data_IF_690769237621
#
_entry.id   IF_690769237621
#
_cell.length_a   1.000
_cell.length_b   1.000
_cell.length_c   1.000
_cell.angle_alpha   90.00
_cell.angle_beta   90.00
_cell.angle_gamma   90.00
#
_symmetry.space_group_name_H-M   'P 1'
#
loop_
_entity.id
_entity.type
_entity.pdbx_description
1 polymer ?
#
# COMPACT_ATOMS: atom_id res chain seq x y z
N UNK A 1 -15.38 11.72 -1.69
CA UNK A 1 -15.79 10.96 -2.47
C UNK A 1 -14.28 9.61 -2.64
N UNK A 2 -14.40 8.57 -1.99
CA UNK A 2 -13.13 7.55 -1.85
C UNK A 2 -12.84 7.37 -3.24
N UNK A 3 -11.56 7.77 -3.53
CA UNK A 3 -11.08 7.45 -5.03
C UNK A 3 -10.20 6.14 -4.83
N UNK A 4 -10.87 5.13 -5.61
CA UNK A 4 -10.43 3.80 -5.47
C UNK A 4 -8.88 3.64 -5.69
N UNK A 5 -8.16 2.60 -6.14
CA UNK A 5 -7.41 2.24 -7.35
C UNK A 5 -8.09 1.72 -8.77
N UNK A 6 -8.77 1.18 -8.28
CA UNK A 6 -9.61 0.89 -10.16
C UNK A 6 -9.77 1.98 -10.28
N UNK A 7 -10.39 3.19 -9.88
CA UNK A 7 -10.90 4.33 -10.65
C UNK A 7 -10.34 4.47 -11.90
N UNK A 8 -11.59 4.88 -13.05
CA UNK A 8 -10.84 5.46 -14.63
C UNK A 8 -9.91 6.30 -14.63
N UNK A 9 -9.97 7.72 -13.18
CA UNK A 9 -9.28 8.81 -13.62
C UNK A 9 -8.10 8.20 -12.65
N UNK A 10 -7.79 7.13 -12.29
CA UNK A 10 -6.15 6.42 -11.32
C UNK A 10 -5.12 5.94 -12.46
N UNK A 11 -6.74 4.96 -13.44
CA UNK A 11 -5.97 4.28 -14.78
C UNK A 11 -5.54 5.43 -15.97
N UNK A 12 -5.94 6.39 -15.62
CA UNK A 12 -5.67 7.08 -16.89
C UNK A 12 -4.38 7.83 -16.62
N UNK A 13 -3.98 7.77 -16.06
CA UNK A 13 -2.57 8.46 -15.32
C UNK A 13 -1.59 7.94 -16.21
N UNK A 14 -0.63 8.55 -17.09
CA UNK A 14 0.70 8.19 -17.70
C UNK A 14 1.41 7.24 -16.66
N UNK A 15 2.15 6.25 -17.26
CA UNK A 15 3.39 5.64 -16.48
C UNK A 15 4.51 6.19 -17.31
N UNK A 16 5.72 7.07 -16.85
CA UNK A 16 6.79 6.52 -17.46
C UNK A 16 7.78 6.13 -16.49
N UNK A 17 8.11 4.96 -16.74
CA UNK A 17 8.98 4.46 -15.73
C UNK A 17 10.66 5.08 -15.88
N UNK A 18 10.95 5.47 -14.63
CA UNK A 18 12.47 6.32 -14.52
C UNK A 18 13.33 4.98 -14.98
N UNK A 19 13.67 3.74 -14.20
CA UNK A 19 14.39 2.63 -14.31
C UNK A 19 14.61 2.48 -13.13
N UNK A 20 14.50 3.65 -11.92
CA UNK A 20 14.80 2.91 -11.01
C UNK A 20 15.05 1.37 -10.42
N UNK A 21 15.90 0.75 -10.23
CA UNK A 21 15.92 -0.71 -9.66
C UNK A 21 15.33 -1.10 -8.36
N UNK A 22 14.90 -2.39 -8.28
CA UNK A 22 14.32 -3.28 -6.92
C UNK A 22 15.71 -2.96 -6.30
N UNK A 23 15.22 -1.93 -4.88
CA UNK A 23 17.01 -2.63 -4.05
C UNK A 23 15.93 -2.97 -3.02
N UNK A 24 16.87 -3.58 -2.08
CA UNK A 24 16.41 -4.29 -0.55
C UNK A 24 16.53 -3.46 0.48
N UNK A 25 15.26 -3.32 1.27
CA UNK A 25 15.09 -2.31 2.17
C UNK A 25 16.26 -3.03 3.60
N UNK A 26 17.37 -2.05 3.95
CA UNK A 26 18.20 -2.53 4.99
C UNK A 26 18.03 -2.92 6.11
N UNK A 27 16.94 -2.26 6.93
CA UNK A 27 15.83 -2.43 7.86
C UNK A 27 14.90 -3.62 7.70
N UNK A 28 14.57 -3.85 7.09
CA UNK A 28 13.34 -5.28 6.93
C UNK A 28 14.63 -6.46 5.24
N UNK A 29 14.95 -7.32 5.99
CA UNK A 29 15.38 -8.48 5.20
C UNK A 29 14.48 -8.65 4.17
N UNK A 30 14.46 -9.36 3.30
CA UNK A 30 13.98 -9.72 2.18
C UNK A 30 12.76 -8.78 1.61
N UNK A 31 12.47 -7.77 1.87
CA UNK A 31 11.77 -6.71 1.58
C UNK A 31 12.23 -6.06 0.66
N UNK A 32 11.63 -5.93 -1.18
CA UNK A 32 12.28 -5.11 -2.21
C UNK A 32 11.16 -3.93 -2.43
N UNK A 33 12.05 -2.82 -2.56
CA UNK A 33 11.23 -1.37 -3.59
C UNK A 33 11.98 -1.19 -4.46
N UNK A 34 11.36 0.14 -4.80
CA UNK A 34 11.98 0.71 -5.95
C UNK A 34 13.27 1.75 -4.78
N UNK A 35 14.10 2.46 -5.69
CA UNK A 35 15.42 2.95 -4.71
C UNK A 35 14.89 4.26 -4.34
N UNK A 36 13.97 5.01 -5.43
CA UNK A 36 13.45 5.97 -4.57
C UNK A 36 12.33 6.03 -3.33
N UNK A 37 11.82 5.19 -3.33
CA UNK A 37 10.56 4.76 -2.39
C UNK A 37 11.85 4.31 -1.00
N UNK A 38 12.84 3.59 -1.21
CA UNK A 38 13.37 3.23 -0.14
C UNK A 38 14.41 4.30 0.51
N UNK A 39 15.00 5.08 -0.37
CA UNK A 39 15.56 6.57 0.42
C UNK A 39 14.37 7.52 1.03
N UNK A 40 13.32 7.75 0.57
CA UNK A 40 12.05 8.22 1.42
C UNK A 40 11.89 7.38 2.65
N UNK A 41 11.61 5.82 2.71
CA UNK A 41 11.59 5.22 3.77
C UNK A 41 12.68 5.59 4.88
N UNK A 42 13.79 5.98 4.50
CA UNK A 42 15.02 6.04 5.37
C UNK A 42 14.81 6.90 5.94
N UNK A 43 14.33 8.11 4.86
CA UNK A 43 13.56 9.98 5.49
C UNK A 43 13.35 10.14 6.89
N UNK A 44 11.96 9.03 6.45
CA UNK A 44 10.33 9.07 7.29
C UNK A 44 11.24 8.00 8.39
N UNK A 45 11.69 7.46 8.21
CA UNK A 45 12.16 6.50 9.27
C UNK A 45 13.12 7.51 10.44
N UNK A 46 14.19 8.40 9.99
CA UNK A 46 14.77 9.09 10.82
C UNK A 46 13.88 10.30 11.04
N UNK A 47 13.11 10.49 10.86
CA UNK A 47 11.99 11.24 11.45
C UNK A 47 11.04 11.10 12.46
N UNK A 48 11.22 9.95 12.98
CA UNK A 48 10.57 9.40 13.74
C UNK A 48 10.62 9.52 15.11
N UNK A 49 9.71 9.41 16.43
CA UNK A 49 10.56 9.54 17.50
C UNK A 49 11.60 8.54 18.11
N UNK A 50 12.25 9.22 19.07
CA UNK A 50 13.20 8.05 19.50
C UNK A 50 12.74 6.96 20.01
N UNK A 51 12.67 5.34 20.04
CA UNK A 51 12.13 4.45 20.51
C UNK A 51 10.85 4.21 19.86
N UNK A 52 10.36 4.11 18.24
CA UNK A 52 9.21 4.12 17.53
C UNK A 52 10.42 3.92 16.35
N UNK A 53 9.70 2.66 15.26
CA UNK A 53 10.57 2.33 14.15
C UNK A 53 9.75 1.85 12.92
N UNK A 54 9.86 1.19 12.43
CA UNK A 54 9.24 0.64 11.20
C UNK A 54 9.47 -0.93 11.58
N UNK A 55 8.35 -1.42 11.13
CA UNK A 55 7.84 -2.97 10.65
C UNK A 55 7.17 -3.00 9.36
N UNK A 56 7.86 -3.13 8.22
CA UNK A 56 7.55 -3.74 7.16
C UNK A 56 6.95 -4.82 6.63
N UNK A 57 5.74 -5.07 6.61
CA UNK A 57 4.96 -6.03 6.44
C UNK A 57 5.07 -6.66 4.50
N UNK A 58 5.11 -6.12 4.05
CA UNK A 58 5.44 -6.48 2.56
C UNK A 58 5.82 -4.98 1.59
N UNK A 59 6.67 -5.11 0.64
CA UNK A 59 7.42 -4.27 -0.37
C UNK A 59 6.79 -4.64 -1.97
N UNK A 60 7.66 -5.10 -2.36
CA UNK A 60 7.23 -5.32 -3.79
C UNK A 60 6.58 -6.69 -4.24
N UNK A 61 5.79 -7.29 -4.87
CA UNK A 61 5.22 -8.13 -5.55
C UNK A 61 5.62 -8.98 -6.57
N UNK A 62 4.87 -10.19 -6.75
CA UNK A 62 4.96 -10.48 -8.54
C UNK A 62 3.65 -10.13 -9.06
N UNK A 63 3.75 -10.12 -10.42
CA UNK A 63 2.46 -10.04 -10.82
C UNK A 63 1.73 -11.44 -10.81
N UNK A 64 2.10 -12.87 -10.66
CA UNK A 64 1.32 -14.05 -10.25
C UNK A 64 0.68 -14.19 -8.94
N UNK A 65 1.79 -13.24 -7.78
CA UNK A 65 1.25 -13.35 -6.32
C UNK A 65 -0.03 -11.90 -6.30
N UNK A 66 0.00 -11.37 -7.34
CA UNK A 66 -1.23 -10.27 -7.15
C UNK A 66 -2.42 -10.70 -7.97
N UNK A 67 -1.66 -11.13 -9.16
CA UNK A 67 -3.47 -12.35 -9.59
C UNK A 67 -3.92 -13.44 -8.64
N UNK A 68 -2.95 -14.30 -7.93
CA UNK A 68 -3.65 -15.08 -6.83
C UNK A 68 -4.41 -14.31 -5.70
N UNK A 69 -3.98 -12.98 -5.02
CA UNK A 69 -4.60 -12.48 -3.99
C UNK A 69 -5.76 -11.89 -5.02
N UNK A 70 -5.86 -10.87 -5.64
CA UNK A 70 -6.81 -11.05 -6.91
C UNK A 70 -8.17 -12.08 -6.86
N UNK A 71 -7.73 -13.12 -6.92
CA UNK A 71 -8.72 -14.38 -7.29
C UNK A 71 -9.25 -14.74 -6.06
N UNK A 72 -7.96 -15.01 -5.23
CA UNK A 72 -8.87 -15.72 -3.68
C UNK A 72 -9.89 -14.55 -3.01
N UNK A 73 -9.49 -13.20 -2.81
CA UNK A 73 -10.35 -12.40 -2.25
C UNK A 73 -11.71 -12.15 -3.25
N UNK A 74 -12.02 -12.04 -4.31
CA UNK A 74 -12.65 -12.13 -5.28
C UNK A 74 -14.13 -13.38 -5.19
N UNK A 75 -13.01 -14.54 -4.86
CA UNK A 75 -14.03 -16.08 -4.01
C UNK A 75 -14.43 -15.63 -3.43
N UNK A 76 -13.62 -15.38 -2.10
CA UNK A 76 -14.28 -14.22 -0.70
C UNK A 76 -15.59 -13.36 -0.89
N UNK A 77 -15.59 -12.84 -1.41
CA UNK A 77 -16.64 -11.96 -1.38
C UNK A 77 -17.71 -12.41 -2.43
N UNK A 78 -17.72 -13.46 -3.33
CA UNK A 78 -18.80 -14.27 -4.10
C UNK A 78 -19.41 -14.41 -2.94
N UNK A 79 -18.94 -15.29 -1.66
CA UNK A 79 -19.19 -15.77 -0.88
C UNK A 79 -20.62 -15.10 0.11
N UNK A 80 -19.69 -14.11 0.27
CA UNK A 80 -20.23 -12.85 1.24
C UNK A 80 -21.53 -12.07 0.69
N UNK A 81 -21.40 -11.47 -0.37
CA UNK A 81 -22.17 -10.80 -1.82
C UNK A 81 -22.97 -11.80 -2.73
N UNK A 82 -23.40 -12.90 -2.56
CA UNK A 82 -23.82 -13.94 -3.74
C UNK A 82 -25.06 -12.89 -5.09
N UNK A 83 -25.82 -12.20 -4.35
CA UNK A 83 -26.46 -11.40 -5.03
C UNK A 83 -25.69 -10.23 -6.25
N UNK A 84 -24.51 -10.49 -5.87
CA UNK A 84 -23.49 -8.50 -6.82
C UNK A 84 -23.44 -9.99 -8.07
N UNK A 85 -23.40 -8.44 -9.24
CA UNK A 85 -22.87 -9.09 -10.49
C UNK A 85 -21.27 -8.69 -10.41
N UNK A 86 -20.59 -9.00 -11.50
CA UNK A 86 -19.52 -8.80 -11.71
C UNK A 86 -19.26 -7.38 -12.06
N UNK A 87 -19.92 -6.43 -11.79
CA UNK A 87 -19.71 -5.05 -12.01
C UNK A 87 -19.29 -4.11 -10.58
N UNK A 88 -20.06 -5.02 -9.40
CA UNK A 88 -20.52 -5.03 -8.06
C UNK A 88 -19.24 -5.67 -7.45
N UNK A 89 -19.24 -6.78 -7.54
CA UNK A 89 -17.87 -7.74 -7.36
C UNK A 89 -16.45 -6.80 -7.76
N UNK A 90 -16.05 -6.65 -8.94
CA UNK A 90 -15.24 -6.07 -9.36
C UNK A 90 -15.20 -4.73 -8.11
N UNK A 91 -15.76 -3.92 -8.33
CA UNK A 91 -15.99 -2.25 -7.14
C UNK A 91 -15.58 -2.70 -5.49
N UNK A 92 -16.30 -3.98 -5.48
CA UNK A 92 -15.79 -4.48 -3.88
C UNK A 92 -14.55 -4.51 -3.78
N UNK A 93 -13.89 -5.69 -4.23
CA UNK A 93 -12.52 -6.24 -4.66
C UNK A 93 -11.48 -5.36 -4.67
N UNK A 94 -12.13 -3.87 -5.51
CA UNK A 94 -10.94 -2.91 -5.31
C UNK A 94 -10.52 -1.78 -4.04
N UNK A 95 -11.86 -2.44 -3.12
CA UNK A 95 -11.39 -1.41 -2.04
C UNK A 95 -10.19 -2.01 -1.36
N UNK A 96 -10.08 -3.68 -1.55
CA UNK A 96 -8.87 -3.82 -0.50
C UNK A 96 -7.77 -4.70 -2.24
N UNK A 97 -8.03 -4.44 -2.59
CA UNK A 97 -6.88 -5.20 -3.95
C UNK A 97 -6.93 -4.89 -5.03
N UNK A 98 -5.81 -3.64 -5.55
CA UNK A 98 -5.69 -3.62 -6.54
C UNK A 98 -5.76 -4.33 -8.22
N UNK A 99 -6.59 -3.43 -8.97
CA UNK A 99 -5.95 -4.02 -10.27
C UNK A 99 -4.76 -4.50 -10.73
N UNK A 100 -4.20 -5.28 -11.24
CA UNK A 100 -3.10 -5.89 -12.08
C UNK A 100 -2.22 -4.88 -12.32
N UNK A 101 -3.15 -3.96 -13.25
CA UNK A 101 -2.51 -2.61 -14.28
C UNK A 101 -2.32 -1.18 -13.68
N UNK A 102 -2.73 -1.69 -12.14
CA UNK A 102 -2.51 -0.75 -11.65
C UNK A 102 -2.08 -0.51 -10.53
N UNK A 103 -1.42 -2.20 -10.30
CA UNK A 103 -1.15 -2.21 -8.53
C UNK A 103 0.31 -2.04 -7.92
N UNK A 104 0.11 -0.87 -6.95
CA UNK A 104 1.53 -0.15 -6.82
C UNK A 104 2.67 -1.05 -6.35
N UNK A 105 2.53 -2.47 -5.79
CA UNK A 105 3.34 -3.51 -5.08
C UNK A 105 4.06 -3.94 -6.12
N UNK A 106 3.58 -4.28 -7.28
CA UNK A 106 3.82 -4.65 -8.83
C UNK A 106 5.26 -3.74 -9.07
N UNK A 107 5.20 -2.27 -9.07
CA UNK A 107 5.71 -1.39 -9.73
C UNK A 107 6.98 -1.36 -8.75
N UNK A 108 6.91 -2.28 -7.02
CA UNK A 108 8.06 -1.74 -6.11
C UNK A 108 7.59 -0.44 -5.51
N UNK A 109 6.71 0.10 -5.96
CA UNK A 109 6.35 1.67 -5.83
C UNK A 109 5.63 1.55 -4.60
N UNK A 110 4.66 0.69 -3.71
CA UNK A 110 4.62 0.50 -2.62
C UNK A 110 4.86 -0.04 -1.25
N UNK A 111 4.55 0.01 0.24
CA UNK A 111 4.92 -0.18 0.92
C UNK A 111 3.94 -0.84 2.09
N UNK A 112 2.95 -1.94 2.63
CA UNK A 112 2.61 -2.13 3.41
C UNK A 112 3.31 -2.26 4.85
N UNK A 113 2.89 -1.34 5.36
CA UNK A 113 3.80 -1.00 7.07
C UNK A 113 3.35 -0.67 8.11
N UNK A 114 3.82 -0.73 9.40
CA UNK A 114 2.98 -0.56 10.81
C UNK A 114 4.48 0.08 11.61
N UNK A 115 3.96 0.85 12.80
CA UNK A 115 4.98 1.26 13.51
C UNK A 115 5.15 0.46 14.57
N UNK A 116 6.48 0.27 15.48
CA UNK A 116 6.72 -0.59 16.72
C UNK A 116 7.57 0.33 17.74
N UNK A 117 7.22 -0.03 18.98
CA UNK A 117 7.87 0.50 19.76
C UNK A 117 8.40 -0.70 20.85
N UNK A 118 8.73 -0.54 22.24
CA UNK A 118 9.41 -1.32 23.19
C UNK A 118 8.62 -2.74 23.15
N UNK A 119 7.16 -3.00 23.06
CA UNK A 119 6.08 -3.77 22.96
C UNK A 119 6.29 -4.53 21.79
N UNK A 120 6.90 -3.98 20.43
CA UNK A 120 6.29 -4.64 19.48
C UNK A 120 5.40 -3.87 18.64
N UNK A 121 4.51 -4.34 17.33
CA UNK A 121 3.65 -3.46 16.82
C UNK A 121 2.78 -2.59 17.66
N UNK A 122 3.03 -1.25 17.14
CA UNK A 122 2.14 -0.45 17.87
C UNK A 122 0.58 -0.58 17.20
N UNK A 123 -0.37 -0.35 17.81
CA UNK A 123 -1.67 -0.70 17.99
C UNK A 123 -2.24 0.53 16.84
N UNK A 124 -2.79 -0.13 15.96
CA UNK A 124 -3.32 1.44 14.65
C UNK A 124 -5.34 0.93 14.64
N UNK A 125 -6.15 0.11 15.31
CA UNK A 125 -7.32 -0.14 15.19
C UNK A 125 -7.78 -1.49 14.54
N UNK A 126 -7.01 -2.20 14.14
CA UNK A 126 -7.21 -3.27 12.99
C UNK A 126 -5.77 -4.06 12.96
N UNK A 127 -5.38 -5.57 12.66
CA UNK A 127 -3.95 -5.65 11.84
C UNK A 127 -4.05 -5.57 10.89
N UNK A 128 -2.81 -5.38 10.25
CA UNK A 128 -2.49 -5.85 8.73
C UNK A 128 -3.24 -6.09 8.60
N UNK A 129 -3.83 -5.76 6.97
CA UNK A 129 -4.53 -6.79 5.52
C UNK A 129 -5.94 -7.34 6.32
N UNK A 130 -6.56 -6.23 7.55
CA UNK A 130 -7.83 -6.73 8.08
C UNK A 130 -8.58 -6.10 6.87
N UNK A 131 -9.63 -6.86 5.74
CA UNK A 131 -10.06 -6.01 4.92
C UNK A 131 -11.26 -5.25 5.43
N UNK A 132 -12.22 -4.72 4.50
CA UNK A 132 -13.27 -3.81 4.97
C UNK A 132 -14.84 -4.93 5.77
N UNK A 133 -14.66 -5.90 4.96
CA UNK A 133 -15.78 -6.59 5.66
C UNK A 133 -15.35 -7.43 7.04
N UNK A 134 -14.18 -7.90 7.00
CA UNK A 134 -13.68 -8.34 8.81
C UNK A 134 -13.19 -6.93 9.59
N UNK A 135 -12.94 -5.92 9.25
CA UNK A 135 -12.63 -4.82 10.23
C UNK A 135 -14.01 -3.92 10.22
N UNK A 136 -15.49 -3.74 9.40
CA UNK A 136 -16.45 -3.28 9.53
C UNK A 136 -16.53 -1.76 9.33
N UNK A 137 -15.05 -1.71 8.29
CA UNK A 137 -14.34 -0.69 7.49
C UNK A 137 -13.20 0.36 8.66
N UNK A 138 -12.80 -0.53 9.60
CA UNK A 138 -11.97 0.08 10.44
C UNK A 138 -10.59 0.02 9.83
N UNK A 139 -10.28 -0.66 8.92
CA UNK A 139 -8.85 -0.73 8.31
C UNK A 139 -9.32 0.62 7.39
N UNK A 140 -9.72 1.58 6.91
CA UNK A 140 -9.30 2.76 6.24
C UNK A 140 -9.18 3.67 7.25
N UNK A 141 -8.17 4.65 6.67
CA UNK A 141 -7.06 5.34 7.45
C UNK A 141 -8.06 6.27 8.03
N UNK A 142 -9.26 6.73 7.63
CA UNK A 142 -9.77 7.61 8.17
C UNK A 142 -10.82 7.17 9.46
N UNK A 143 -10.83 6.17 9.08
CA UNK A 143 -12.10 5.21 10.36
C UNK A 143 -12.27 5.91 11.77
N UNK A 144 -13.42 5.93 12.12
CA UNK A 144 -13.21 5.95 13.59
C UNK A 144 -13.03 5.05 14.23
N UNK A 145 -11.71 5.31 15.24
CA UNK A 145 -10.78 4.36 16.09
C UNK A 145 -10.51 4.72 17.30
N UNK A 146 -10.37 4.38 17.88
CA UNK A 146 -10.10 4.36 19.12
C UNK A 146 -8.83 5.96 19.47
N UNK A 147 -8.55 6.38 20.61
CA UNK A 147 -7.61 7.46 20.39
C UNK A 147 -6.15 6.90 20.63
N UNK A 148 -5.77 6.07 20.73
CA UNK A 148 -4.60 5.02 20.73
C UNK A 148 -4.19 5.09 19.08
N UNK A 149 -4.79 4.15 18.11
CA UNK A 149 -4.76 3.79 17.30
C UNK A 149 -4.98 5.49 16.20
N UNK A 150 -5.95 6.12 16.59
CA UNK A 150 -5.99 7.49 15.47
C UNK A 150 -4.43 8.29 15.87
N UNK A 151 -3.67 8.25 16.96
CA UNK A 151 -2.37 8.85 17.50
C UNK A 151 -1.40 8.29 16.81
N UNK A 152 -1.45 7.17 16.96
CA UNK A 152 -0.44 6.25 15.92
C UNK A 152 -0.63 5.92 14.27
N UNK A 153 -1.67 6.33 13.82
CA UNK A 153 -1.64 6.76 12.56
C UNK A 153 -1.33 7.87 11.97
N UNK A 154 -1.86 8.70 12.49
CA UNK A 154 -1.31 10.37 13.03
C UNK A 154 0.07 10.25 12.77
N UNK A 155 1.02 9.64 13.34
CA UNK A 155 2.42 9.74 13.58
C UNK A 155 3.11 8.72 12.45
N UNK A 156 2.34 7.76 12.00
CA UNK A 156 2.68 6.93 10.23
C UNK A 156 2.66 7.88 9.46
N UNK A 157 1.31 8.77 9.80
CA UNK A 157 1.05 9.73 7.95
C UNK A 157 2.24 11.07 8.23
N UNK A 158 2.32 11.28 9.39
CA UNK A 158 2.99 12.64 9.80
C UNK A 158 4.59 12.00 8.99
N UNK A 159 5.18 11.06 9.51
CA UNK A 159 6.58 10.94 9.02
C UNK A 159 6.41 10.56 7.80
N UNK A 160 5.24 9.54 7.28
CA UNK A 160 5.25 8.75 5.70
C UNK A 160 5.13 10.07 4.79
N UNK A 161 4.06 11.16 4.99
CA UNK A 161 3.99 12.02 3.62
C UNK A 161 5.02 13.13 4.08
N UNK A 162 5.86 13.06 5.53
CA UNK A 162 6.69 14.22 5.20
C UNK A 162 8.07 13.57 4.63
N UNK A 163 7.98 12.45 4.11
CA UNK A 163 8.65 11.99 2.79
C UNK A 163 8.21 11.52 1.19
N UNK A 164 7.16 12.60 1.09
CA UNK A 164 6.68 12.40 0.23
C UNK A 164 5.72 11.02 -0.41
N UNK A 165 5.80 10.46 0.51
CA UNK A 165 4.04 9.13 -0.04
C UNK A 165 3.09 9.52 0.44
N UNK A 166 2.40 8.83 -0.49
CA UNK A 166 0.75 8.86 -0.43
C UNK A 166 0.09 8.14 0.31
N UNK A 167 -0.71 7.91 1.39
CA UNK A 167 -1.73 6.98 1.61
C UNK A 167 -2.90 6.50 0.94
N UNK A 168 -2.97 5.06 0.76
CA UNK A 168 -4.21 4.64 0.33
C UNK A 168 -5.37 5.08 1.37
N UNK A 169 -6.43 5.07 1.08
CA UNK A 169 -7.63 5.85 2.31
C UNK A 169 -8.28 4.56 2.50
N UNK A 170 -8.25 3.06 1.88
CA UNK A 170 -8.90 2.16 2.32
C UNK A 170 -7.78 1.16 3.24
N UNK A 171 -7.02 1.50 3.49
CA UNK A 171 -6.05 0.86 3.78
C UNK A 171 -4.84 1.66 4.91
N UNK A 172 -5.12 1.65 6.10
CA UNK A 172 -3.74 2.78 6.97
C UNK A 172 -2.90 1.87 7.00
N UNK A 173 -2.03 1.06 6.19
CA UNK A 173 -1.27 0.62 6.67
C UNK A 173 -0.47 0.89 4.83
N UNK A 174 -1.06 0.90 3.91
CA UNK A 174 -0.99 1.15 2.45
C UNK A 174 -0.40 2.20 2.12
N UNK A 175 0.94 2.55 1.89
CA UNK A 175 1.67 3.55 0.84
C UNK A 175 2.42 3.43 -0.08
N UNK A 176 2.48 4.26 -0.57
CA UNK A 176 3.00 4.55 -1.71
C UNK A 176 3.87 5.78 -2.23
N UNK A 177 4.55 5.45 -3.53
CA UNK A 177 5.32 6.62 -4.07
C UNK A 177 5.73 6.39 -5.46
N UNK A 178 5.44 7.12 -6.36
CA UNK A 178 5.89 6.84 -7.91
C UNK A 178 4.82 6.18 -8.97
N UNK A 179 3.83 5.60 -8.12
CA UNK A 179 2.64 5.20 -8.55
C UNK A 179 2.34 6.27 -9.15
N UNK A 180 0.09 5.74 -9.91
CA UNK A 180 -0.74 6.78 -10.54
C UNK A 180 -1.12 7.14 -9.61
N UNK A 181 -1.50 6.65 -8.48
CA UNK A 181 -2.23 6.77 -7.57
C UNK A 181 -1.56 7.99 -6.46
N UNK A 182 -0.31 7.77 -6.14
CA UNK A 182 0.62 8.79 -5.81
C UNK A 182 0.54 10.33 -7.10
N UNK A 183 1.16 9.84 -8.36
CA UNK A 183 1.02 10.80 -8.84
C UNK A 183 -0.25 11.69 -8.91
N UNK A 184 -1.41 10.95 -8.99
CA UNK A 184 -2.94 11.43 -9.28
C UNK A 184 -3.81 12.60 -7.96
N UNK A 185 -2.44 11.80 -6.66
CA UNK A 185 -3.08 12.66 -5.24
C UNK A 185 -1.92 14.17 -4.89
N UNK A 186 -0.95 13.57 -5.79
CA UNK A 186 0.35 14.85 -5.43
C UNK A 186 0.19 15.95 -7.27
N UNK A 187 -0.81 15.81 -7.79
CA UNK A 187 -0.64 16.68 -9.06
C UNK A 187 0.32 16.04 -9.84
N UNK A 188 1.44 15.13 -9.65
CA UNK A 188 2.01 15.13 -10.64
C UNK A 188 2.00 14.80 -12.19
N UNK A 189 2.63 15.04 -13.00
CA UNK A 189 2.46 15.10 -14.16
C UNK A 189 1.88 13.62 -15.18
N UNK A 190 2.91 12.62 -14.58
CA UNK A 190 2.80 11.21 -14.64
C UNK A 190 3.32 10.40 -13.31
N UNK A 191 3.04 9.31 -13.28
CA UNK A 191 3.69 8.12 -12.65
C UNK A 191 5.10 7.82 -12.82
N UNK A 192 6.17 7.25 -12.24
CA UNK A 192 7.53 7.36 -12.43
C UNK A 192 7.42 6.25 -12.67
N UNK A 193 6.76 4.99 -11.99
CA UNK A 193 7.11 3.60 -11.87
C UNK A 193 6.16 2.94 -12.46
N UNK A 194 6.04 1.82 -13.28
CA UNK A 194 5.52 0.72 -13.85
C UNK A 194 5.88 -0.60 -13.37
N UNK A 195 5.14 -1.32 -13.90
CA UNK A 195 5.36 -3.06 -13.32
C UNK A 195 6.80 -3.31 -13.54
N UNK A 196 7.13 -4.06 -12.52
CA UNK A 196 9.04 -4.84 -12.64
C UNK A 196 8.73 -6.08 -12.28
N UNK A 197 9.91 -7.07 -13.03
CA UNK A 197 9.71 -8.18 -12.19
C UNK A 197 11.37 -8.58 -11.56
N UNK A 198 11.08 -9.10 -10.24
CA UNK A 198 12.48 -9.18 -9.50
C UNK A 198 13.29 -10.31 -10.75
N UNK A 199 14.77 -9.35 -11.02
CA UNK A 199 15.57 -9.85 -11.97
C UNK A 199 16.43 -11.73 -11.24
N UNK A 200 16.05 -12.67 -12.37
CA UNK A 200 16.05 -14.45 -11.67
C UNK A 200 17.39 -14.97 -10.55
N UNK A 201 18.46 -13.88 -10.71
CA UNK A 201 19.12 -14.05 -9.85
C UNK A 201 19.79 -13.59 -8.30
N UNK A 202 18.07 -12.24 -8.40
CA UNK A 202 17.97 -11.93 -7.11
C UNK A 202 17.06 -11.96 -6.32
N UNK A 203 16.56 -13.32 -6.64
CA UNK A 203 15.38 -14.05 -5.92
C UNK A 203 15.87 -14.64 -5.00
N UNK A 204 15.67 -14.76 -3.70
CA UNK A 204 16.29 -15.19 -2.49
C UNK A 204 15.82 -17.15 -2.76
#
# INVERSE_FOLDING_TARGET
>A
MTILLADPIVRAIRVLDNGEPLVPLDFTPGVLVREGLAVRLDQARSALPSGVDFRVAEGHRSAASQRAIIEDYTASLHELHPAADAVELARLSSRFVAPLEVAPHVAGAAVDLTLTGAGGDLWMGTEIDATPEESGGACFFAADVDPVARCNRELLASALAGAGLVNYPTEWWHWSYGDRYWALMTGAGQALYGPVEVAAWARP
#
